data_IF_622897006546
#
_entry.id   IF_622897006546
#
_cell.length_a   1.000
_cell.length_b   1.000
_cell.length_c   1.000
_cell.angle_alpha   90.00
_cell.angle_beta   90.00
_cell.angle_gamma   90.00
#
_symmetry.space_group_name_H-M   'P 1'
#
loop_
_entity.id
_entity.type
_entity.pdbx_description
1 polymer ?
#
# COMPACT_ATOMS: atom_id res chain seq x y z
N UNK A 1 -8.04 10.64 3.97
CA UNK A 1 -7.30 9.60 4.69
C UNK A 1 -6.09 9.92 5.01
N UNK A 2 -5.21 10.36 3.92
CA UNK A 2 -3.56 10.74 3.94
C UNK A 2 -3.38 11.80 4.70
N UNK A 3 -4.42 12.95 4.84
CA UNK A 3 -4.30 14.07 5.93
C UNK A 3 -4.28 13.50 7.01
N UNK A 4 -5.43 12.76 7.70
CA UNK A 4 -5.50 12.46 9.27
C UNK A 4 -4.34 11.37 9.43
N UNK A 5 -4.21 10.45 8.65
CA UNK A 5 -2.69 9.91 8.84
C UNK A 5 -1.94 10.73 9.55
N UNK A 6 -1.46 11.92 8.53
CA UNK A 6 -0.40 12.46 9.04
C UNK A 6 -0.43 13.68 10.20
N UNK A 7 -1.94 13.87 10.73
CA UNK A 7 -2.08 14.22 11.78
C UNK A 7 -1.88 13.67 12.93
N UNK A 8 -2.59 12.10 12.47
CA UNK A 8 -2.37 11.40 13.68
C UNK A 8 -1.23 10.75 14.27
N UNK A 9 -0.01 10.75 12.93
CA UNK A 9 1.28 10.41 13.21
C UNK A 9 2.23 11.36 12.58
N UNK A 10 2.68 12.37 13.25
CA UNK A 10 3.62 13.18 12.63
C UNK A 10 4.27 12.99 12.82
N UNK A 11 5.78 13.19 11.64
CA UNK A 11 7.09 12.89 11.64
C UNK A 11 7.28 11.85 11.04
N UNK A 12 5.69 10.62 11.16
CA UNK A 12 6.05 9.29 10.37
C UNK A 12 5.85 9.41 8.69
N UNK A 13 6.73 8.56 7.81
CA UNK A 13 6.76 9.03 6.32
C UNK A 13 5.49 7.71 5.97
N UNK A 14 4.83 8.39 5.20
CA UNK A 14 3.72 8.08 4.87
C UNK A 14 4.11 7.57 3.08
N UNK A 15 3.76 6.41 2.88
CA UNK A 15 3.88 5.88 1.60
C UNK A 15 2.46 5.34 0.67
N UNK A 16 2.10 5.34 -0.23
CA UNK A 16 1.03 5.36 -1.04
C UNK A 16 1.33 4.10 -2.40
N UNK A 17 0.32 2.96 -2.41
CA UNK A 17 0.30 2.31 -3.04
C UNK A 17 -0.88 2.09 -4.08
N UNK A 18 -0.36 2.76 -5.59
CA UNK A 18 -1.92 2.87 -5.94
C UNK A 18 -1.43 2.35 -8.02
N UNK A 19 -2.55 2.44 -8.63
CA UNK A 19 -2.62 2.72 -9.93
C UNK A 19 -1.19 2.89 -10.24
N UNK A 20 -0.71 2.79 -11.55
CA UNK A 20 -0.13 3.89 -12.64
C UNK A 20 -0.79 5.53 -13.00
N UNK A 21 -2.27 5.15 -13.24
CA UNK A 21 -3.57 6.37 -13.55
C UNK A 21 -3.02 7.65 -12.35
N UNK A 22 -2.85 7.02 -10.63
CA UNK A 22 -3.56 7.72 -9.93
C UNK A 22 -1.93 8.16 -9.35
N UNK A 23 -0.98 7.52 -9.41
CA UNK A 23 0.68 7.77 -9.26
C UNK A 23 0.70 9.25 -9.27
N UNK A 24 0.64 9.73 -10.40
CA UNK A 24 0.87 11.31 -10.83
C UNK A 24 -0.14 11.64 -9.41
N UNK A 25 -1.23 11.63 -9.43
CA UNK A 25 -2.03 12.77 -7.93
C UNK A 25 -1.62 12.10 -6.47
N UNK A 26 -0.93 11.06 -6.33
CA UNK A 26 -0.29 10.46 -4.89
C UNK A 26 0.87 11.33 -4.56
N UNK A 27 1.61 11.46 -5.69
CA UNK A 27 3.18 12.65 -6.08
C UNK A 27 2.82 13.72 -5.42
N UNK A 28 1.46 14.45 -6.38
CA UNK A 28 1.28 15.64 -5.76
C UNK A 28 0.89 16.25 -4.09
N UNK A 29 0.29 14.68 -3.30
CA UNK A 29 0.12 15.02 -2.18
C UNK A 29 1.31 15.85 -1.08
N UNK A 30 1.76 16.45 -0.35
CA UNK A 30 2.82 16.82 0.21
C UNK A 30 3.29 15.95 1.79
N UNK A 31 1.97 15.00 1.80
CA UNK A 31 2.27 14.15 3.10
C UNK A 31 3.17 12.95 2.65
N UNK A 32 2.87 12.50 1.40
CA UNK A 32 3.25 10.85 0.67
C UNK A 32 5.09 11.36 0.79
N UNK A 33 6.33 10.19 1.27
CA UNK A 33 7.56 10.16 0.42
C UNK A 33 7.53 9.50 -0.59
N UNK A 34 6.66 8.05 -0.84
CA UNK A 34 6.86 6.90 -2.13
C UNK A 34 5.39 6.39 -2.54
N UNK A 35 5.60 6.96 -3.73
CA UNK A 35 4.39 6.31 -4.67
C UNK A 35 4.86 4.73 -5.80
N UNK A 36 3.99 3.64 -4.53
CA UNK A 36 4.43 2.18 -5.20
C UNK A 36 3.62 2.30 -6.05
N UNK A 37 3.91 1.67 -7.38
CA UNK A 37 2.81 1.41 -8.24
C UNK A 37 2.66 -0.16 -8.27
N UNK A 38 0.94 -0.31 -7.78
CA UNK A 38 0.17 -1.71 -7.82
C UNK A 38 -0.40 -1.95 -9.49
N UNK A 39 -0.24 -2.73 -10.28
CA UNK A 39 -0.76 -2.80 -11.45
C UNK A 39 -2.40 -3.98 -10.79
N UNK A 40 -3.19 -3.73 -11.57
CA UNK A 40 -4.69 -4.65 -11.13
C UNK A 40 -4.83 -6.10 -12.27
N UNK A 41 -4.33 -5.73 -13.05
CA UNK A 41 -3.72 -7.02 -14.45
C UNK A 41 -2.41 -7.67 -14.68
N UNK A 42 -1.88 -7.34 -13.37
CA UNK A 42 -0.81 -8.35 -13.58
C UNK A 42 -1.21 -10.62 -13.88
N UNK A 43 -0.97 -10.56 -15.08
CA UNK A 43 -0.95 -12.10 -15.54
C UNK A 43 0.70 -11.81 -16.31
N UNK A 44 1.42 -12.89 -15.87
CA UNK A 44 1.32 -13.86 -14.46
C UNK A 44 2.11 -13.57 -13.58
N UNK A 45 1.52 -12.10 -13.12
CA UNK A 45 2.34 -11.53 -11.68
C UNK A 45 1.83 -12.18 -10.67
N UNK A 46 2.76 -12.89 -10.45
CA UNK A 46 2.93 -13.66 -8.98
C UNK A 46 4.29 -13.34 -8.74
N UNK A 47 5.01 -13.34 -9.90
CA UNK A 47 6.22 -12.76 -9.64
C UNK A 47 6.69 -11.54 -9.22
N UNK A 48 5.78 -10.65 -10.13
CA UNK A 48 6.19 -9.04 -10.22
C UNK A 48 5.73 -8.43 -8.44
N UNK A 49 4.29 -9.34 -8.12
CA UNK A 49 3.87 -8.86 -6.22
C UNK A 49 4.90 -9.80 -5.83
N UNK A 50 5.37 -10.39 -6.08
CA UNK A 50 6.54 -11.25 -4.81
C UNK A 50 7.77 -9.90 -4.67
N UNK A 51 8.47 -9.63 -5.80
CA UNK A 51 9.02 -8.29 -6.31
C UNK A 51 8.87 -7.14 -6.03
N UNK A 52 7.88 -6.63 -5.83
CA UNK A 52 7.41 -5.23 -5.19
C UNK A 52 7.17 -5.73 -3.86
N UNK A 53 6.65 -6.71 -2.98
CA UNK A 53 6.54 -7.18 -1.66
C UNK A 53 8.11 -7.53 -1.34
N UNK A 54 9.01 -7.88 -1.97
CA UNK A 54 10.20 -7.80 -1.24
C UNK A 54 10.98 -6.47 -1.35
N UNK A 55 10.54 -5.42 -2.08
CA UNK A 55 11.29 -4.14 -2.30
C UNK A 55 10.36 -3.64 -0.73
N UNK A 56 9.09 -3.56 -1.13
CA UNK A 56 8.60 -2.94 0.19
C UNK A 56 8.56 -3.39 1.59
N UNK A 57 9.42 -4.81 2.05
CA UNK A 57 9.90 -5.57 2.67
C UNK A 57 11.15 -4.61 3.31
N UNK A 58 12.03 -4.18 2.10
CA UNK A 58 13.60 -3.17 2.62
C UNK A 58 12.99 -1.64 3.35
N UNK A 59 11.34 -1.60 3.34
CA UNK A 59 11.41 -0.33 3.93
C UNK A 59 11.01 -0.46 5.45
N UNK A 60 11.00 -1.72 6.07
CA UNK A 60 10.37 -1.88 7.15
C UNK A 60 9.14 -1.44 7.57
N UNK A 61 8.02 -1.22 6.70
CA UNK A 61 6.71 -1.02 7.47
C UNK A 61 6.38 -1.61 8.31
N UNK A 62 5.53 -0.83 9.47
CA UNK A 62 4.98 -1.39 10.58
C UNK A 62 3.48 -1.30 10.77
N UNK A 63 2.79 -0.48 9.76
CA UNK A 63 1.72 -0.47 9.48
C UNK A 63 0.87 -0.39 8.00
N UNK A 64 0.17 -1.32 7.45
CA UNK A 64 -0.56 -1.30 6.29
C UNK A 64 -1.83 -0.84 6.32
N UNK A 65 -2.15 0.28 5.58
CA UNK A 65 -3.60 0.54 5.92
C UNK A 65 -4.27 0.40 4.45
N UNK A 66 -5.23 -0.42 4.48
CA UNK A 66 -5.75 -1.01 3.01
C UNK A 66 -7.08 -0.26 2.72
N UNK A 67 -7.18 0.93 2.22
CA UNK A 67 -8.88 1.60 2.02
C UNK A 67 -9.70 1.02 1.13
N UNK A 68 -9.17 0.08 0.14
CA UNK A 68 -10.21 -0.95 -0.66
C UNK A 68 -10.66 -2.50 0.35
N UNK A 69 -11.38 -2.69 0.18
CA UNK A 69 -11.42 -4.16 0.99
C UNK A 69 -11.16 -5.26 -0.13
N UNK A 70 -10.77 -4.91 -1.25
CA UNK A 70 -10.12 -6.08 -2.05
C UNK A 70 -8.85 -6.93 -1.21
N UNK A 71 -9.44 -8.19 -1.48
CA UNK A 71 -8.71 -9.06 -1.00
C UNK A 71 -7.40 -9.25 -1.42
N UNK A 72 -7.12 -8.79 -3.22
CA UNK A 72 -5.90 -8.69 -4.34
C UNK A 72 -4.96 -6.97 -3.59
N UNK A 73 -5.62 -6.58 -2.89
CA UNK A 73 -4.49 -5.14 -2.19
C UNK A 73 -4.41 -5.97 -0.60
N UNK A 74 -4.51 -7.09 -0.57
CA UNK A 74 -4.33 -7.61 1.13
C UNK A 74 -2.76 -8.27 0.81
N UNK A 75 -2.73 -8.54 -0.30
CA UNK A 75 -1.63 -10.01 -0.65
C UNK A 75 -0.04 -9.03 -0.85
N UNK A 76 -0.22 -8.34 -0.96
CA UNK A 76 1.33 -7.21 -1.01
C UNK A 76 1.90 -7.37 0.33
N UNK A 77 0.89 -6.41 1.51
CA UNK A 77 1.10 -6.21 2.76
C UNK A 77 1.54 -7.42 3.13
N UNK A 78 0.62 -8.50 2.89
CA UNK A 78 1.17 -9.89 3.39
C UNK A 78 2.48 -10.95 2.96
N UNK A 79 2.50 -10.77 1.72
CA UNK A 79 3.72 -10.96 1.18
C UNK A 79 5.15 -10.08 1.97
N UNK A 80 4.75 -8.99 1.95
CA UNK A 80 5.82 -7.73 2.70
C UNK A 80 6.23 -8.67 4.27
N UNK A 81 5.52 -9.01 4.45
CA UNK A 81 5.56 -9.32 6.33
C UNK A 81 5.19 -8.35 6.92
N UNK A 82 4.52 -7.17 6.51
CA UNK A 82 4.11 -6.02 7.64
C UNK A 82 2.75 -6.20 8.65
N UNK A 83 3.52 -5.99 9.88
CA UNK A 83 2.81 -7.05 11.20
C UNK A 83 1.30 -6.28 11.03
N UNK A 84 1.21 -5.40 11.12
CA UNK A 84 -0.01 -4.55 11.55
C UNK A 84 -0.95 -4.25 9.99
N UNK A 85 -1.65 -4.81 9.74
CA UNK A 85 -2.96 -4.86 8.34
C UNK A 85 -4.18 -4.07 8.58
N UNK A 86 -4.59 -3.51 8.15
CA UNK A 86 -5.71 -2.20 9.07
C UNK A 86 -6.12 -2.13 7.47
N UNK A 87 -7.35 -2.86 7.61
CA UNK A 87 -8.56 -2.40 6.52
C UNK A 87 -10.08 -2.66 6.75
N UNK A 88 -11.12 -2.81 5.84
CA UNK A 88 -12.59 -2.84 6.12
C UNK A 88 -12.46 -4.58 6.09
N UNK A 89 -13.20 -5.21 6.79
CA UNK A 89 -13.26 -6.12 6.69
C UNK A 89 -14.87 -6.59 5.76
N UNK A 90 -14.92 -6.52 4.26
CA UNK A 90 -16.12 -6.91 3.65
C UNK A 90 -16.11 -8.00 2.40
N UNK A 91 -15.35 -8.77 2.37
CA UNK A 91 -15.84 -10.18 1.57
C UNK A 91 -16.00 -11.27 1.71
N UNK A 92 -16.16 -11.55 3.17
CA UNK A 92 -17.24 -12.45 3.87
C UNK A 92 -18.18 -12.52 4.38
N UNK A 93 -18.92 -10.68 4.14
CA UNK A 93 -20.71 -10.81 4.61
C UNK A 93 -21.45 -11.59 3.55
#
# INVERSE_FOLDING_TARGET
>A
AIQILAEKFPGHPIDVATSRLAAPLARLMPHIRKTWIVEKHWKPGLKERAGLAREIRKEDYQAAYMLTSSTKAALVPWLAGIPERIGYPREFQ
#
